data_IF_893466728442
#
_entry.id   IF_893466728442
#
_cell.length_a   1.000
_cell.length_b   1.000
_cell.length_c   1.000
_cell.angle_alpha   90.00
_cell.angle_beta   90.00
_cell.angle_gamma   90.00
#
_symmetry.space_group_name_H-M   'P 1'
#
loop_
_entity.id
_entity.type
_entity.pdbx_description
1 polymer ?
#
# COMPACT_ATOMS: atom_id res chain seq x y z
N UNK A 1 64.20 -53.99 32.80
CA UNK A 1 63.83 -52.40 33.44
C UNK A 1 63.01 -52.77 31.41
N UNK A 2 61.91 -52.67 31.37
CA UNK A 2 61.17 -52.66 29.70
C UNK A 2 61.00 -51.05 29.41
N UNK A 3 61.39 -50.48 28.16
CA UNK A 3 60.89 -49.06 28.13
C UNK A 3 59.33 -49.37 27.38
N UNK A 4 58.13 -48.35 28.25
CA UNK A 4 56.86 -47.92 28.11
C UNK A 4 56.97 -47.14 26.97
N UNK A 5 57.13 -47.37 25.52
CA UNK A 5 56.69 -46.18 24.05
C UNK A 5 55.19 -45.24 24.53
N UNK A 6 55.91 -44.15 25.01
CA UNK A 6 54.06 -43.53 25.15
C UNK A 6 54.05 -42.97 23.38
N UNK A 7 53.14 -43.46 23.47
CA UNK A 7 52.01 -43.01 21.99
C UNK A 7 51.45 -41.49 22.05
N UNK A 8 52.81 -40.25 21.39
CA UNK A 8 52.03 -39.31 21.34
C UNK A 8 50.72 -38.73 20.49
N UNK A 9 49.35 -38.72 20.96
CA UNK A 9 48.38 -38.40 20.08
C UNK A 9 48.36 -37.28 19.66
N UNK A 10 48.73 -37.21 18.41
CA UNK A 10 48.64 -36.00 17.88
C UNK A 10 47.38 -35.16 17.26
N UNK A 11 47.31 -34.05 18.14
CA UNK A 11 46.00 -33.36 17.94
C UNK A 11 46.50 -33.14 16.89
N UNK A 12 45.54 -33.44 16.00
CA UNK A 12 45.02 -33.08 13.94
C UNK A 12 44.39 -31.75 14.20
N UNK A 13 45.62 -30.44 13.48
CA UNK A 13 45.15 -29.46 13.27
C UNK A 13 44.32 -29.37 12.05
N UNK A 14 43.32 -28.89 11.83
CA UNK A 14 42.07 -29.02 10.93
C UNK A 14 43.45 -28.55 9.58
N UNK A 15 42.97 -28.89 8.42
CA UNK A 15 44.01 -28.82 7.05
C UNK A 15 43.22 -27.12 6.59
N UNK A 16 44.01 -26.10 6.04
CA UNK A 16 43.37 -25.07 5.28
C UNK A 16 42.48 -25.64 4.31
N UNK A 17 42.88 -26.77 3.53
CA UNK A 17 42.04 -27.23 2.23
C UNK A 17 40.85 -27.34 3.44
N UNK A 18 40.29 -28.17 4.12
CA UNK A 18 39.30 -28.79 5.08
C UNK A 18 38.77 -27.47 5.51
N UNK A 19 38.88 -26.82 6.12
CA UNK A 19 38.72 -24.59 6.31
C UNK A 19 37.66 -24.43 5.15
N UNK A 20 39.05 -23.96 4.13
CA UNK A 20 38.08 -23.86 2.80
C UNK A 20 36.90 -24.32 2.26
N UNK A 21 37.16 -26.11 1.82
CA UNK A 21 36.03 -26.79 1.62
C UNK A 21 34.51 -26.53 2.85
N UNK A 22 34.79 -26.54 4.16
CA UNK A 22 33.92 -25.91 5.35
C UNK A 22 33.42 -24.75 4.87
N UNK A 23 33.93 -23.88 4.90
CA UNK A 23 33.56 -22.31 4.16
C UNK A 23 32.80 -22.91 3.05
N UNK A 24 33.23 -23.08 1.94
CA UNK A 24 32.52 -22.98 0.66
C UNK A 24 31.01 -23.72 0.70
N UNK A 25 31.07 -24.92 1.50
CA UNK A 25 29.96 -25.35 1.93
C UNK A 25 28.60 -24.44 2.73
N UNK A 26 29.30 -24.32 3.95
CA UNK A 26 28.56 -22.89 4.30
C UNK A 26 28.17 -21.79 3.94
N UNK A 27 29.03 -21.27 3.02
CA UNK A 27 28.40 -20.11 2.08
C UNK A 27 27.15 -20.50 1.26
N UNK A 28 27.33 -21.91 0.43
CA UNK A 28 26.22 -22.32 -0.53
C UNK A 28 25.15 -22.71 0.13
N UNK A 29 24.89 -22.97 1.12
CA UNK A 29 23.91 -23.13 2.54
C UNK A 29 23.54 -22.14 3.05
N UNK A 30 23.81 -20.81 3.19
CA UNK A 30 23.40 -19.66 3.29
C UNK A 30 23.32 -18.95 2.56
N UNK A 31 23.04 -19.23 1.18
CA UNK A 31 22.88 -18.36 -0.09
C UNK A 31 21.35 -18.09 -0.41
N UNK A 32 20.72 -19.44 -0.37
CA UNK A 32 19.33 -19.48 -0.29
C UNK A 32 18.55 -18.96 0.54
N UNK A 33 19.28 -18.85 1.83
CA UNK A 33 18.55 -18.77 3.44
C UNK A 33 18.06 -17.43 2.79
N UNK A 34 19.55 -16.31 2.88
CA UNK A 34 19.52 -15.08 2.59
C UNK A 34 18.57 -14.46 1.42
N UNK A 35 18.39 -15.31 0.59
CA UNK A 35 17.51 -15.18 -0.89
C UNK A 35 16.33 -14.98 -0.48
N UNK A 36 16.11 -16.15 0.11
CA UNK A 36 14.35 -16.12 0.97
C UNK A 36 14.15 -15.15 1.98
N UNK A 37 14.54 -15.27 3.00
CA UNK A 37 14.66 -13.42 3.80
C UNK A 37 14.67 -12.52 3.03
N UNK A 38 15.32 -12.29 1.93
CA UNK A 38 15.01 -10.86 1.04
C UNK A 38 13.88 -10.94 0.10
N UNK A 39 13.39 -12.08 -0.49
CA UNK A 39 11.94 -12.05 -0.82
C UNK A 39 11.14 -11.72 -0.27
N UNK A 40 11.02 -12.50 1.59
CA UNK A 40 9.68 -12.83 2.21
C UNK A 40 9.29 -11.26 2.77
N UNK A 41 10.61 -10.36 3.37
CA UNK A 41 10.32 -9.26 3.64
C UNK A 41 9.31 -8.48 2.61
N UNK A 42 9.58 -8.39 1.18
CA UNK A 42 9.22 -7.92 0.18
C UNK A 42 7.62 -8.27 0.04
N UNK A 43 6.88 -9.39 0.11
CA UNK A 43 6.17 -9.99 -0.11
C UNK A 43 5.31 -9.55 1.39
N UNK A 44 5.94 -9.64 2.25
CA UNK A 44 4.92 -8.73 3.47
C UNK A 44 4.88 -7.10 3.86
N UNK A 45 5.29 -6.82 3.35
CA UNK A 45 5.38 -4.84 3.06
C UNK A 45 4.33 -4.74 2.08
N UNK A 46 4.24 -5.75 0.89
CA UNK A 46 3.14 -5.51 -0.02
C UNK A 46 1.81 -6.09 0.42
N UNK A 47 1.64 -7.16 1.20
CA UNK A 47 0.49 -7.63 1.74
C UNK A 47 -0.23 -6.54 2.69
N UNK A 48 0.87 -5.97 3.72
CA UNK A 48 0.42 -5.17 4.40
C UNK A 48 -0.16 -3.39 3.91
N UNK A 49 0.85 -3.17 3.04
CA UNK A 49 0.57 -2.60 2.01
C UNK A 49 -0.98 -2.73 1.50
N UNK A 50 -1.22 -3.37 1.14
CA UNK A 50 -2.43 -3.60 -0.07
C UNK A 50 -3.76 -3.96 0.85
N UNK A 51 -3.94 -4.25 2.34
CA UNK A 51 -4.25 -4.59 3.31
C UNK A 51 -4.90 -2.96 3.42
N UNK A 52 -3.72 -1.92 3.55
CA UNK A 52 -4.10 -0.53 4.21
C UNK A 52 -4.97 -0.06 3.15
N UNK A 53 -4.57 0.16 1.94
CA UNK A 53 -5.44 0.65 0.59
C UNK A 53 -6.54 -0.56 0.65
N UNK A 54 -7.07 -1.22 1.02
CA UNK A 54 -8.32 -1.69 0.98
C UNK A 54 -9.16 -1.48 2.25
N UNK A 55 -8.54 -1.47 3.19
CA UNK A 55 -9.09 -0.50 4.30
C UNK A 55 -9.74 0.95 4.01
N UNK A 56 -8.64 1.44 3.67
CA UNK A 56 -9.32 3.10 3.32
C UNK A 56 -10.30 3.15 2.11
N UNK A 57 -9.77 2.39 1.32
CA UNK A 57 -11.21 2.33 0.69
C UNK A 57 -12.19 1.62 0.80
N UNK A 58 -13.27 0.88 1.59
CA UNK A 58 -13.60 0.23 2.65
C UNK A 58 -14.43 1.00 3.53
N UNK A 59 -13.56 1.93 4.03
CA UNK A 59 -14.11 3.05 4.99
C UNK A 59 -14.81 4.00 3.95
N UNK A 60 -13.67 4.73 2.98
CA UNK A 60 -14.63 5.25 1.73
C UNK A 60 -16.17 5.25 1.70
N UNK A 61 -16.05 3.72 0.80
CA UNK A 61 -17.27 3.14 0.35
C UNK A 61 -18.18 2.79 1.52
N UNK A 62 -17.81 2.34 2.29
CA UNK A 62 -18.88 2.34 2.96
C UNK A 62 -19.54 3.34 4.37
N UNK A 63 -18.76 4.35 4.02
CA UNK A 63 -18.78 5.51 4.68
C UNK A 63 -19.82 6.44 3.77
N UNK A 64 -19.88 6.53 2.25
CA UNK A 64 -20.40 7.55 1.39
C UNK A 64 -21.93 7.13 1.11
N UNK A 65 -22.64 8.28 1.73
CA UNK A 65 -24.25 8.11 1.89
C UNK A 65 -24.39 9.77 0.16
N UNK A 66 -24.99 9.17 -0.19
CA UNK A 66 -25.96 10.14 -1.10
C UNK A 66 -26.90 11.47 0.08
N UNK A 67 -26.51 12.04 -0.33
CA UNK A 67 -27.21 13.48 0.17
C UNK A 67 -28.32 13.77 -0.19
N UNK A 68 -29.96 13.78 0.15
CA UNK A 68 -31.03 13.15 -0.40
C UNK A 68 -31.71 14.45 -1.07
N UNK A 69 -30.96 15.51 -1.63
CA UNK A 69 -31.35 16.82 -2.71
C UNK A 69 -30.64 17.84 -2.48
N UNK A 70 -28.90 17.54 -2.62
CA UNK A 70 -28.04 18.34 -2.59
C UNK A 70 -27.07 18.39 -3.93
N UNK A 71 -27.19 17.09 -4.73
CA UNK A 71 -26.37 16.71 -5.83
C UNK A 71 -24.81 16.54 -4.86
N UNK A 72 -25.05 15.96 -3.70
CA UNK A 72 -23.44 15.67 -3.48
C UNK A 72 -23.67 14.42 -2.34
N UNK A 73 -22.13 14.06 -2.51
CA UNK A 73 -22.25 12.84 -1.57
C UNK A 73 -21.73 13.46 0.03
N UNK A 74 -22.26 12.45 1.00
CA UNK A 74 -21.68 12.59 2.23
C UNK A 74 -20.35 11.41 2.27
N UNK A 75 -18.89 11.59 2.54
CA UNK A 75 -18.57 10.54 2.83
C UNK A 75 -17.66 10.96 4.41
N UNK A 76 -18.59 10.09 4.95
CA UNK A 76 -17.99 9.80 6.54
C UNK A 76 -17.00 8.78 7.25
N UNK A 77 -15.76 9.56 7.45
CA UNK A 77 -14.94 9.00 7.78
C UNK A 77 -14.19 8.68 8.85
N UNK A 78 -13.22 8.06 9.44
CA UNK A 78 -12.72 7.67 10.73
C UNK A 78 -12.43 9.20 11.30
N UNK A 79 -12.67 9.07 12.72
CA UNK A 79 -12.64 10.39 13.95
C UNK A 79 -13.85 11.44 13.78
N UNK A 80 -14.96 11.11 12.91
CA UNK A 80 -16.03 12.22 12.84
C UNK A 80 -16.03 13.37 11.75
N UNK A 81 -14.66 12.86 10.92
CA UNK A 81 -14.40 13.68 9.76
C UNK A 81 -15.60 13.49 8.68
N UNK A 82 -15.88 14.48 8.33
CA UNK A 82 -16.65 14.41 6.75
C UNK A 82 -16.55 14.81 5.98
N UNK A 83 -16.65 13.96 4.81
CA UNK A 83 -15.68 15.10 3.60
C UNK A 83 -17.19 15.01 2.44
N UNK A 84 -17.17 15.80 1.69
CA UNK A 84 -18.16 16.03 0.53
C UNK A 84 -17.62 16.35 -0.98
N UNK A 85 -18.28 15.47 -1.45
CA UNK A 85 -18.15 14.97 -2.95
C UNK A 85 -18.97 15.59 -3.99
N UNK A 86 -18.98 16.58 -4.62
CA UNK A 86 -20.08 17.30 -5.34
C UNK A 86 -20.16 16.04 -7.03
N UNK A 87 -21.55 15.52 -6.88
CA UNK A 87 -22.01 14.82 -7.96
C UNK A 87 -21.58 15.73 -9.52
N UNK A 88 -20.80 15.01 -10.36
CA UNK A 88 -20.84 15.88 -11.05
C UNK A 88 -22.24 16.51 -12.39
N UNK A 89 -23.03 15.33 -12.17
CA UNK A 89 -23.90 15.80 -13.20
C UNK A 89 -24.07 15.46 -14.76
N UNK A 90 -25.03 15.43 -15.38
CA UNK A 90 -24.76 15.27 -16.82
C UNK A 90 -23.46 15.05 -17.55
N UNK A 91 -22.82 13.94 -17.11
CA UNK A 91 -22.06 13.34 -18.21
C UNK A 91 -19.99 14.55 -17.63
N UNK A 92 -20.47 15.40 -16.83
CA UNK A 92 -19.37 15.95 -16.61
C UNK A 92 -18.25 14.25 -15.59
N UNK A 93 -17.05 15.18 -15.15
CA UNK A 93 -16.33 14.24 -14.40
C UNK A 93 -16.00 15.27 -12.87
N UNK A 94 -15.84 14.31 -11.92
CA UNK A 94 -15.30 15.53 -10.69
C UNK A 94 -14.00 14.43 -10.13
N UNK A 95 -13.13 15.46 -9.26
CA UNK A 95 -12.22 14.63 -8.85
C UNK A 95 -12.02 14.97 -7.79
N UNK A 96 -11.73 14.95 -6.21
CA UNK A 96 -11.21 14.85 -4.87
C UNK A 96 -10.19 14.08 -4.37
N UNK A 97 -9.08 14.48 -3.78
CA UNK A 97 -7.65 14.34 -3.32
C UNK A 97 -7.51 14.66 -2.24
N UNK A 98 -7.14 13.14 -1.22
CA UNK A 98 -7.45 13.12 0.12
C UNK A 98 -5.98 12.41 0.87
N UNK A 99 -5.39 12.97 1.93
CA UNK A 99 -4.45 12.63 2.52
C UNK A 99 -4.63 11.64 3.59
N UNK A 100 -4.11 10.29 3.63
CA UNK A 100 -4.68 9.37 5.21
C UNK A 100 -3.20 9.53 5.54
N UNK A 101 -2.82 9.29 6.94
CA UNK A 101 -1.62 8.89 7.74
C UNK A 101 -1.77 7.33 7.91
N UNK A 102 -0.64 7.05 8.50
CA UNK A 102 -0.48 5.61 8.63
C UNK A 102 -1.68 4.98 9.76
N UNK A 103 -2.01 3.82 9.03
CA UNK A 103 -3.23 3.58 9.89
C UNK A 103 -4.70 3.63 9.35
N UNK A 104 -4.68 4.17 8.15
CA UNK A 104 -6.00 4.71 7.22
C UNK A 104 -6.69 6.09 7.77
N UNK A 105 -6.12 6.86 9.20
CA UNK A 105 -6.52 8.20 9.18
C UNK A 105 -6.43 9.21 8.53
N UNK A 106 -7.47 9.77 8.22
CA UNK A 106 -7.98 10.86 7.00
C UNK A 106 -7.26 12.22 7.74
N UNK A 107 -6.73 12.64 7.42
CA UNK A 107 -5.31 13.83 7.68
C UNK A 107 -6.00 15.02 7.17
N UNK A 108 -6.65 14.84 5.71
CA UNK A 108 -7.13 16.44 4.97
C UNK A 108 -6.95 15.98 3.41
N UNK A 109 -7.76 16.77 3.05
CA UNK A 109 -7.75 17.06 1.28
C UNK A 109 -6.72 17.62 1.13
N UNK A 110 -5.94 17.45 -0.18
CA UNK A 110 -4.85 17.74 -0.77
C UNK A 110 -5.41 18.57 -2.27
N UNK A 111 -4.75 19.67 -2.46
CA UNK A 111 -4.47 19.80 -4.18
C UNK A 111 -4.21 19.23 -5.05
N UNK A 112 -4.80 19.52 -6.32
CA UNK A 112 -4.49 18.14 -7.45
C UNK A 112 -2.42 18.62 -7.42
N UNK A 113 -2.58 20.00 -7.62
CA UNK A 113 -0.81 19.77 -7.48
C UNK A 113 -0.19 18.87 -6.17
N UNK A 114 -0.34 18.86 -5.11
CA UNK A 114 -0.42 18.15 -4.17
C UNK A 114 0.16 16.76 -4.08
N UNK A 115 -0.79 16.36 -4.90
CA UNK A 115 -1.42 14.77 -4.95
C UNK A 115 -0.55 14.71 -6.22
N UNK A 116 0.20 15.46 -6.83
CA UNK A 116 1.13 15.18 -7.94
C UNK A 116 2.35 15.46 -7.74
N UNK A 117 3.21 16.25 -6.86
CA UNK A 117 4.07 16.42 -6.51
C UNK A 117 4.64 15.28 -5.41
N UNK A 118 3.20 15.11 -4.66
CA UNK A 118 3.40 14.49 -3.21
C UNK A 118 3.61 15.14 -2.32
N UNK A 119 3.24 14.84 -1.22
CA UNK A 119 2.99 15.59 0.37
C UNK A 119 4.07 15.14 0.95
N UNK A 120 4.98 16.19 1.20
CA UNK A 120 6.14 16.15 2.38
C UNK A 120 5.71 15.50 3.20
N UNK A 121 7.14 14.75 4.33
CA UNK A 121 6.33 13.52 5.45
C UNK A 121 6.14 14.04 6.25
N UNK A 122 4.91 14.69 6.58
CA UNK A 122 4.80 14.88 8.25
C UNK A 122 4.37 13.18 8.66
N UNK A 123 4.01 12.02 7.93
CA UNK A 123 3.28 10.78 8.39
C UNK A 123 4.48 9.95 7.51
N UNK A 124 5.52 9.31 8.18
CA UNK A 124 5.70 8.11 7.53
C UNK A 124 4.82 6.94 6.31
N UNK A 125 4.99 6.56 5.78
CA UNK A 125 3.72 5.79 5.12
C UNK A 125 2.61 5.96 4.50
N UNK A 126 2.33 7.34 4.90
CA UNK A 126 0.62 8.00 4.18
C UNK A 126 0.38 6.96 3.29
N UNK A 127 -0.21 7.79 3.03
CA UNK A 127 -1.48 7.69 1.16
C UNK A 127 -1.97 8.50 0.53
N UNK A 128 -2.23 8.29 -0.60
CA UNK A 128 -2.91 9.37 -1.14
C UNK A 128 -3.82 8.94 -1.86
N UNK A 129 -5.02 9.43 -1.80
CA UNK A 129 -6.14 8.90 -2.77
C UNK A 129 -7.30 9.62 -3.57
N UNK A 130 -7.58 9.61 -4.74
CA UNK A 130 -7.72 10.07 -5.84
C UNK A 130 -9.33 9.41 -5.88
N UNK A 131 -10.22 10.17 -5.74
CA UNK A 131 -11.23 9.69 -5.81
C UNK A 131 -12.02 10.40 -7.21
N UNK A 132 -12.67 9.84 -8.18
CA UNK A 132 -13.15 9.96 -9.62
C UNK A 132 -14.61 9.60 -9.61
N UNK A 133 -15.34 10.88 -9.71
CA UNK A 133 -16.69 10.01 -9.72
C UNK A 133 -17.12 10.93 -11.51
N UNK A 134 -17.47 9.84 -12.25
CA UNK A 134 -18.37 9.87 -13.28
C UNK A 134 -19.66 9.40 -13.26
N UNK A 135 -20.41 10.04 -14.64
CA UNK A 135 -21.90 9.85 -14.80
C UNK A 135 -21.91 8.46 -14.99
N UNK A 136 -22.79 7.78 -15.46
CA UNK A 136 -22.90 6.93 -16.02
C UNK A 136 -23.28 7.29 -17.79
N UNK A 137 -22.96 6.51 -19.31
CA UNK A 137 -23.26 6.51 -20.25
C UNK A 137 -24.06 6.32 -20.93
N UNK A 138 -25.40 6.17 -20.01
CA UNK A 138 -26.79 5.86 -20.45
C UNK A 138 -27.45 7.19 -20.93
N UNK A 139 -27.75 7.56 -22.36
CA UNK A 139 -29.01 8.15 -22.46
C UNK A 139 -30.24 7.81 -21.90
N UNK A 140 -30.56 8.72 -21.34
CA UNK A 140 -32.04 8.43 -20.87
C UNK A 140 -32.27 8.84 -19.32
N UNK A 141 -33.61 9.49 -18.77
CA UNK A 141 -33.68 9.85 -17.68
C UNK A 141 -33.97 8.81 -17.34
N UNK A 142 -33.35 8.39 -15.55
CA UNK A 142 -33.70 6.49 -15.40
C UNK A 142 -32.33 6.02 -15.97
N UNK A 143 -31.25 5.70 -14.90
CA UNK A 143 -31.24 5.60 -13.39
C UNK A 143 -30.30 6.37 -13.11
N UNK A 144 -30.37 6.93 -12.42
CA UNK A 144 -29.21 7.50 -11.45
C UNK A 144 -28.08 7.32 -10.93
N UNK A 145 -27.19 6.36 -11.33
CA UNK A 145 -26.23 5.59 -10.62
C UNK A 145 -24.57 6.52 -11.19
N UNK A 146 -23.80 6.49 -10.25
CA UNK A 146 -22.31 7.37 -11.03
C UNK A 146 -21.40 6.29 -10.78
N UNK A 147 -20.39 5.99 -11.23
CA UNK A 147 -18.88 5.49 -11.00
C UNK A 147 -18.25 6.14 -10.18
N UNK A 148 -17.70 5.49 -9.26
CA UNK A 148 -16.87 5.94 -8.57
C UNK A 148 -15.22 5.10 -8.86
N UNK A 149 -14.30 5.76 -8.89
CA UNK A 149 -13.19 4.95 -9.14
C UNK A 149 -12.50 5.87 -7.41
N UNK A 150 -12.05 4.74 -6.97
CA UNK A 150 -11.20 5.29 -5.82
C UNK A 150 -9.22 4.82 -6.36
N UNK A 151 -8.79 5.30 -6.42
CA UNK A 151 -7.44 4.84 -6.61
C UNK A 151 -6.54 5.39 -4.95
N UNK A 152 -5.69 4.78 -4.95
CA UNK A 152 -4.95 4.50 -3.52
C UNK A 152 -3.63 4.54 -4.25
N UNK A 153 -2.99 5.70 -3.86
CA UNK A 153 -1.49 5.74 -4.21
C UNK A 153 -0.16 5.97 -3.30
N UNK A 154 0.87 5.12 -3.07
CA UNK A 154 1.65 5.35 -2.27
C UNK A 154 3.17 4.71 -2.47
N UNK A 155 4.00 5.55 -1.59
CA UNK A 155 3.83 6.31 -0.34
C UNK A 155 3.40 8.01 -1.09
N UNK A 156 2.70 8.50 0.16
CA UNK A 156 2.07 9.46 -0.13
C UNK A 156 3.82 10.46 -0.11
N UNK A 157 4.89 11.03 0.05
CA UNK A 157 5.15 11.18 -0.05
C UNK A 157 6.56 11.35 -1.30
N UNK A 158 6.37 9.83 -2.28
CA UNK A 158 7.41 9.88 -3.57
C UNK A 158 6.29 10.45 -4.61
N UNK A 159 6.80 11.17 -5.80
CA UNK A 159 6.56 11.64 -6.94
C UNK A 159 5.85 10.63 -7.36
N UNK A 160 4.56 11.01 -8.20
CA UNK A 160 3.47 9.99 -8.33
C UNK A 160 4.20 8.90 -9.03
N UNK A 161 5.20 9.31 -10.52
CA UNK A 161 5.24 7.94 -11.06
C UNK A 161 6.04 6.89 -10.54
N UNK A 162 6.46 7.25 -9.16
CA UNK A 162 7.44 6.29 -8.60
C UNK A 162 6.24 5.95 -7.51
N UNK A 163 5.33 5.68 -7.58
CA UNK A 163 3.73 5.16 -6.66
C UNK A 163 3.29 3.75 -6.93
N UNK A 164 3.25 3.05 -6.06
CA UNK A 164 2.49 1.65 -6.42
C UNK A 164 0.95 2.96 -5.68
N UNK A 165 -0.08 2.14 -7.03
CA UNK A 165 -1.43 2.43 -6.96
C UNK A 165 -2.11 0.96 -6.93
N UNK A 166 -3.58 1.65 -6.86
CA UNK A 166 -4.39 0.60 -6.46
C UNK A 166 -5.71 1.04 -6.48
N UNK A 167 -6.24 0.54 -7.73
CA UNK A 167 -7.84 0.79 -7.99
C UNK A 167 -9.55 0.22 -7.29
N UNK A 168 -9.81 0.76 -7.08
CA UNK A 168 -11.24 0.19 -6.16
C UNK A 168 -12.73 1.20 -6.96
N UNK A 169 -12.99 -0.09 -7.87
CA UNK A 169 -14.55 0.56 -8.14
C UNK A 169 -15.63 -0.19 -7.83
N UNK A 170 -16.63 1.37 -7.48
CA UNK A 170 -17.87 1.27 -7.01
C UNK A 170 -18.77 2.14 -7.66
N UNK A 171 -20.02 1.70 -7.47
CA UNK A 171 -21.58 2.65 -7.72
C UNK A 171 -22.40 2.78 -6.83
N UNK A 172 -22.75 4.46 -6.67
CA UNK A 172 -23.91 5.21 -5.94
C UNK A 172 -24.68 5.41 -6.66
N UNK A 173 -26.26 5.77 -6.15
CA UNK A 173 -27.26 6.00 -6.44
C UNK A 173 -26.65 7.46 -6.66
N UNK A 174 -27.23 8.02 -7.51
CA UNK A 174 -27.00 10.24 -7.47
C UNK A 174 -28.06 10.50 -6.34
N UNK A 175 -27.40 10.88 -5.66
CA UNK A 175 -28.28 12.32 -4.85
C UNK A 175 -28.89 12.98 -5.83
#
# INVERSE_FOLDING_TARGET
MKPTRQRRVRNSAFSLSEVTIALGIVVMLMLPVLAMLAGGGSLERLSRDREAASRIARTLVAGTRADGGGGRYRVDLSGEKTVWIDSPGGGAENEVYLLFGEGGLFLGEVGEDGYRQGVAPAVGGGCLVRIRVSGSDGGGAGNGWENWDVFVERPAAAARDSRESELFQTRFARP
#
